data_IF_548459060855
#
_entry.id   IF_548459060855
#
_cell.length_a   1.000
_cell.length_b   1.000
_cell.length_c   1.000
_cell.angle_alpha   90.00
_cell.angle_beta   90.00
_cell.angle_gamma   90.00
#
_symmetry.space_group_name_H-M   'P 1'
#
loop_
_entity.id
_entity.type
_entity.pdbx_description
1 polymer ?
#
# COMPACT_ATOMS: atom_id res chain seq x y z
N UNK A 1 -0.48 -42.37 10.31
CA UNK A 1 -1.88 -41.80 9.63
C UNK A 1 -2.10 -40.04 9.89
N UNK A 2 -0.80 -39.91 10.53
CA UNK A 2 -0.29 -37.88 10.91
C UNK A 2 -0.27 -37.48 10.33
N UNK A 3 0.46 -37.45 8.79
CA UNK A 3 0.65 -36.79 7.76
C UNK A 3 -0.30 -36.09 6.84
N UNK A 4 -1.32 -36.97 6.80
CA UNK A 4 -2.34 -36.70 5.67
C UNK A 4 -3.48 -35.81 6.82
N UNK A 5 -3.80 -35.71 8.12
CA UNK A 5 -4.41 -35.14 8.57
C UNK A 5 -3.65 -33.49 8.76
N UNK A 6 -2.29 -33.52 8.97
CA UNK A 6 -1.80 -32.15 9.33
C UNK A 6 -1.66 -31.65 7.74
N UNK A 7 -2.36 -32.12 6.66
CA UNK A 7 -1.74 -31.86 5.18
C UNK A 7 -3.49 -31.13 4.63
N UNK A 8 -4.41 -31.63 5.59
CA UNK A 8 -6.10 -31.74 5.22
C UNK A 8 -6.18 -30.31 6.42
N UNK A 9 -5.83 -30.51 7.52
CA UNK A 9 -6.06 -29.02 8.19
C UNK A 9 -5.46 -27.99 7.91
N UNK A 10 -3.57 -28.02 7.01
CA UNK A 10 -3.45 -27.15 6.43
C UNK A 10 -4.46 -25.95 5.48
N UNK A 11 -4.60 -27.25 4.91
CA UNK A 11 -5.53 -26.85 3.51
C UNK A 11 -6.66 -26.30 3.69
N UNK A 12 -7.54 -26.67 4.86
CA UNK A 12 -8.81 -26.15 5.52
C UNK A 12 -8.46 -24.68 6.17
N UNK A 13 -7.45 -24.48 6.87
CA UNK A 13 -7.05 -23.36 7.13
C UNK A 13 -6.50 -22.15 5.53
N UNK A 14 -6.13 -22.70 5.11
CA UNK A 14 -5.87 -21.97 3.62
C UNK A 14 -7.08 -21.56 3.09
N UNK A 15 -8.09 -22.36 2.80
CA UNK A 15 -9.26 -22.73 2.32
C UNK A 15 -10.15 -21.37 2.84
N UNK A 16 -10.28 -21.20 4.42
CA UNK A 16 -10.75 -20.53 5.38
C UNK A 16 -9.94 -18.79 4.92
N UNK A 17 -9.36 -18.57 4.58
CA UNK A 17 -8.21 -17.23 4.60
C UNK A 17 -8.54 -16.86 3.21
N UNK A 18 -9.42 -17.23 2.55
CA UNK A 18 -9.59 -16.56 0.79
C UNK A 18 -10.73 -15.63 1.17
N UNK A 19 -10.26 -14.38 1.70
CA UNK A 19 -10.84 -13.59 1.83
C UNK A 19 -12.03 -13.14 0.75
N UNK A 20 -13.07 -12.85 1.23
CA UNK A 20 -13.79 -11.82 0.57
C UNK A 20 -12.78 -10.67 -0.40
N UNK A 21 -12.39 -10.65 -1.84
CA UNK A 21 -11.74 -10.15 -2.88
C UNK A 21 -12.51 -8.73 -2.88
N UNK A 22 -12.01 -7.89 -2.53
CA UNK A 22 -12.37 -6.46 -2.70
C UNK A 22 -12.38 -6.29 -3.92
N UNK A 23 -13.45 -6.51 -4.71
CA UNK A 23 -13.31 -6.24 -6.28
C UNK A 23 -12.82 -4.58 -7.02
N UNK A 24 -11.91 -5.32 -7.96
CA UNK A 24 -11.03 -4.72 -8.63
C UNK A 24 -10.86 -3.28 -8.84
N UNK A 25 -10.74 -2.37 -8.14
CA UNK A 25 -10.70 -1.30 -8.51
C UNK A 25 -10.82 -0.36 -9.73
N UNK A 26 -11.86 -0.23 -10.10
CA UNK A 26 -12.87 -0.07 -11.56
C UNK A 26 -12.02 1.31 -11.49
N UNK A 27 -11.04 1.81 -12.36
CA UNK A 27 -10.15 2.57 -12.64
C UNK A 27 -11.40 3.11 -13.82
N UNK A 28 -11.26 4.59 -13.41
CA UNK A 28 -12.22 5.08 -14.62
C UNK A 28 -10.53 6.41 -15.32
N UNK A 29 -10.13 5.96 -16.56
CA UNK A 29 -9.34 6.66 -17.30
C UNK A 29 -10.31 7.83 -18.18
N UNK A 30 -10.66 8.85 -17.42
CA UNK A 30 -11.21 9.77 -18.37
C UNK A 30 -9.98 10.49 -19.43
N UNK A 31 -9.74 9.80 -20.30
CA UNK A 31 -8.96 10.27 -21.53
C UNK A 31 -7.12 10.58 -20.64
N UNK A 32 -6.20 10.71 -21.74
CA UNK A 32 -4.66 10.84 -21.07
C UNK A 32 -4.42 11.72 -20.54
N UNK A 33 -4.78 13.14 -20.54
CA UNK A 33 -4.39 14.26 -19.47
C UNK A 33 -5.24 14.28 -18.53
N UNK A 34 -5.99 13.27 -17.61
CA UNK A 34 -6.22 13.18 -16.68
C UNK A 34 -5.65 12.33 -15.01
N UNK A 35 -5.92 12.82 -13.80
CA UNK A 35 -5.44 12.65 -12.99
C UNK A 35 -6.21 10.75 -13.04
N UNK A 36 -5.60 9.57 -12.97
CA UNK A 36 -6.24 8.17 -12.63
C UNK A 36 -6.87 8.44 -11.60
N UNK A 37 -8.36 7.98 -10.93
CA UNK A 37 -8.74 8.02 -10.23
C UNK A 37 -9.18 6.66 -9.14
N UNK A 38 -8.34 6.29 -8.66
CA UNK A 38 -8.92 5.59 -7.45
C UNK A 38 -9.71 5.60 -6.44
N UNK A 39 -10.29 4.69 -5.43
CA UNK A 39 -10.14 4.64 -3.97
C UNK A 39 -9.10 5.65 -3.09
N UNK A 40 -9.89 6.58 -2.44
CA UNK A 40 -11.26 6.85 -1.71
C UNK A 40 -11.64 7.91 -3.15
N UNK A 41 -11.27 8.30 -3.56
CA UNK A 41 -12.09 9.32 -5.22
C UNK A 41 -12.80 8.58 -5.77
N UNK A 42 -13.81 9.24 -6.44
CA UNK A 42 -14.76 8.35 -7.37
C UNK A 42 -15.39 9.85 -8.41
N UNK A 43 -16.07 9.60 -9.64
CA UNK A 43 -16.52 10.62 -9.69
C UNK A 43 -17.74 10.17 -9.59
N UNK A 44 -18.26 11.54 -9.65
CA UNK A 44 -20.09 11.94 -9.58
C UNK A 44 -20.61 11.26 -10.46
N UNK A 45 -21.44 10.23 -10.50
CA UNK A 45 -22.59 9.52 -11.29
C UNK A 45 -21.51 8.07 -12.13
N UNK A 46 -20.53 8.15 -11.92
CA UNK A 46 -19.89 6.71 -12.40
C UNK A 46 -20.13 5.34 -11.58
N UNK A 47 -20.14 5.62 -10.41
CA UNK A 47 -19.52 4.47 -9.34
C UNK A 47 -21.08 4.38 -8.29
N UNK A 48 -21.25 3.08 -8.16
CA UNK A 48 -22.79 2.85 -7.35
C UNK A 48 -22.49 2.97 -6.12
N UNK A 49 -23.87 3.76 -5.40
CA UNK A 49 -23.93 4.22 -4.56
C UNK A 49 -23.56 3.56 -3.10
N UNK A 50 -23.55 2.90 -3.18
CA UNK A 50 -23.60 1.73 -1.94
C UNK A 50 -21.94 1.76 -1.43
N UNK A 51 -20.75 1.96 -1.80
CA UNK A 51 -19.51 2.31 -1.09
C UNK A 51 -18.52 3.47 -0.84
N UNK A 52 -19.90 4.25 -1.13
CA UNK A 52 -19.19 5.99 -1.18
C UNK A 52 -18.97 6.98 -0.01
N UNK A 53 -17.58 7.23 0.18
CA UNK A 53 -17.81 8.35 1.56
C UNK A 53 -18.17 9.60 0.67
N UNK A 54 -18.78 10.20 0.68
CA UNK A 54 -19.05 11.74 0.30
C UNK A 54 -18.20 12.36 -0.19
N UNK A 55 -17.70 12.42 1.14
CA UNK A 55 -16.23 13.57 1.04
C UNK A 55 -15.29 13.49 -0.06
N UNK A 56 -15.14 12.28 -1.08
CA UNK A 56 -13.92 12.08 -1.95
C UNK A 56 -14.57 12.62 -3.36
N UNK A 57 -16.00 12.96 -3.59
CA UNK A 57 -16.89 13.01 -4.79
C UNK A 57 -15.80 13.83 -5.69
N UNK A 58 -15.14 13.45 -6.71
CA UNK A 58 -14.63 14.10 -7.45
C UNK A 58 -16.26 14.31 -8.96
N UNK A 59 -15.93 15.87 -9.69
CA UNK A 59 -16.54 15.99 -10.76
C UNK A 59 -15.96 16.73 -11.92
N UNK A 60 -16.78 16.12 -13.25
CA UNK A 60 -15.94 16.59 -14.50
C UNK A 60 -16.61 17.65 -14.71
N UNK A 61 -15.66 19.15 -15.14
CA UNK A 61 -16.07 20.19 -15.78
C UNK A 61 -15.08 20.98 -16.83
N UNK A 62 -15.60 21.28 -18.02
CA UNK A 62 -14.49 21.63 -19.02
C UNK A 62 -13.37 21.08 -19.02
N UNK A 63 -13.26 19.50 -19.26
CA UNK A 63 -11.83 19.17 -19.36
C UNK A 63 -10.97 19.18 -17.86
N UNK A 64 -11.36 19.75 -16.98
CA UNK A 64 -10.59 19.65 -15.74
C UNK A 64 -11.66 18.95 -14.50
N UNK A 65 -11.10 18.11 -13.71
CA UNK A 65 -11.80 17.52 -12.20
C UNK A 65 -11.57 18.76 -11.55
N UNK A 66 -12.89 18.64 -10.56
CA UNK A 66 -13.13 19.39 -9.38
C UNK A 66 -13.00 18.63 -8.19
N UNK A 67 -13.05 19.01 -6.82
CA UNK A 67 -13.45 19.00 -5.89
C UNK A 67 -14.08 19.79 -5.67
N UNK A 68 -15.17 19.47 -4.40
CA UNK A 68 -16.08 20.53 -3.81
C UNK A 68 -15.93 20.68 -2.63
N UNK A 69 -15.78 21.54 -1.41
CA UNK A 69 -15.13 22.08 -0.06
C UNK A 69 -16.64 22.70 -0.07
N UNK A 70 -17.53 22.81 1.13
CA UNK A 70 -18.69 22.98 1.44
C UNK A 70 -18.82 24.72 2.10
N UNK A 71 -17.42 24.99 2.55
CA UNK A 71 -16.94 26.23 2.95
C UNK A 71 -16.34 27.26 1.59
N UNK A 72 -15.71 26.52 0.75
CA UNK A 72 -15.13 27.26 0.58
C UNK A 72 -15.79 27.35 -1.94
N UNK A 73 -15.69 25.86 -1.70
CA UNK A 73 -16.47 25.76 -3.19
C UNK A 73 -15.57 25.08 -4.04
N UNK A 74 -15.91 25.16 -5.49
CA UNK A 74 -15.08 24.09 -6.23
C UNK A 74 -13.70 24.34 -6.62
N UNK A 75 -13.01 23.62 -6.37
CA UNK A 75 -11.40 23.36 -6.23
C UNK A 75 -10.87 22.43 -7.62
N UNK A 76 -9.85 23.03 -8.32
CA UNK A 76 -9.26 22.10 -9.64
C UNK A 76 -8.29 20.88 -8.75
N UNK A 77 -8.80 19.77 -9.21
CA UNK A 77 -7.93 19.01 -9.13
C UNK A 77 -6.55 18.82 -10.22
N UNK A 78 -5.12 18.81 -9.65
CA UNK A 78 -4.36 19.27 -10.40
C UNK A 78 -3.72 18.05 -10.42
N UNK A 79 -3.34 17.20 -9.18
CA UNK A 79 -3.02 15.98 -9.47
C UNK A 79 -3.29 15.03 -8.28
N UNK A 80 -3.00 13.84 -7.86
CA UNK A 80 -3.82 13.00 -6.74
C UNK A 80 -2.75 11.92 -7.03
N UNK A 81 -1.83 12.14 -5.59
CA UNK A 81 -0.47 10.77 -5.23
C UNK A 81 -1.13 10.06 -4.36
N UNK A 82 -1.78 8.55 -4.47
CA UNK A 82 -2.05 7.87 -3.67
C UNK A 82 -1.05 7.12 -2.64
N UNK A 83 0.38 7.03 -3.11
CA UNK A 83 0.79 6.61 -2.24
C UNK A 83 1.55 7.23 -1.24
N UNK A 84 1.41 8.32 -1.11
CA UNK A 84 1.98 9.53 -0.21
C UNK A 84 0.56 10.27 0.19
N UNK A 85 -0.71 9.77 0.22
CA UNK A 85 -1.80 10.35 0.13
C UNK A 85 -1.89 11.89 0.28
N UNK A 86 -1.14 12.06 -1.36
CA UNK A 86 -0.79 13.67 -1.32
C UNK A 86 -2.43 14.23 -2.68
N UNK A 87 -2.97 15.36 -2.27
CA UNK A 87 -3.98 15.72 -3.22
C UNK A 87 -3.40 17.39 -3.67
N UNK A 88 -3.07 17.81 -5.02
CA UNK A 88 -2.67 18.94 -5.40
C UNK A 88 -3.57 19.55 -6.23
N UNK A 89 -4.36 20.99 -5.73
CA UNK A 89 -5.07 21.67 -5.96
C UNK A 89 -4.92 23.05 -6.58
N UNK A 90 -5.79 23.34 -7.40
CA UNK A 90 -5.62 24.77 -8.19
C UNK A 90 -6.87 25.67 -7.93
N UNK A 91 -6.84 26.91 -7.37
CA UNK A 91 -7.77 27.84 -7.17
C UNK A 91 -7.73 28.08 -8.88
N UNK A 92 -9.29 27.86 -9.21
CA UNK A 92 -9.92 28.54 -10.48
C UNK A 92 -9.22 30.16 -10.45
N UNK A 93 -10.17 31.17 -9.62
CA UNK A 93 -9.86 32.02 -9.33
C UNK A 93 -8.24 33.19 -9.13
N UNK A 94 -7.38 31.90 -8.96
CA UNK A 94 -5.55 32.09 -8.99
C UNK A 94 -5.68 33.41 -7.61
N UNK A 95 -5.74 32.74 -6.62
CA UNK A 95 -6.09 33.74 -5.79
C UNK A 95 -6.03 32.43 -4.25
N UNK A 96 -5.02 31.64 -4.08
CA UNK A 96 -4.42 30.72 -3.47
C UNK A 96 -4.88 31.25 -1.67
N UNK A 97 -4.37 32.59 -1.25
CA UNK A 97 -4.64 33.33 -0.16
C UNK A 97 -6.09 33.37 0.21
N UNK A 98 -6.91 33.63 -0.97
CA UNK A 98 -8.72 32.90 -0.36
C UNK A 98 -8.94 31.98 -0.14
N UNK A 99 -8.16 31.21 -0.57
CA UNK A 99 -8.39 29.74 -0.37
C UNK A 99 -8.60 29.32 1.27
N UNK A 100 -7.18 29.72 1.53
CA UNK A 100 -6.85 29.50 3.09
C UNK A 100 -7.47 30.48 3.96
N UNK A 101 -7.83 31.70 3.19
CA UNK A 101 -8.68 32.52 4.37
C UNK A 101 -10.28 31.63 4.72
N UNK A 102 -11.09 31.24 3.89
CA UNK A 102 -11.56 30.71 3.49
C UNK A 102 -12.15 29.34 4.08
N UNK A 103 -11.18 28.57 3.71
CA UNK A 103 -11.61 27.25 3.35
C UNK A 103 -11.35 26.68 4.80
N UNK A 104 -12.80 25.68 5.33
CA UNK A 104 -12.78 24.80 6.44
C UNK A 104 -13.03 23.38 6.39
N UNK A 105 -11.41 22.52 6.86
CA UNK A 105 -11.25 21.35 6.44
C UNK A 105 -11.81 20.34 7.94
N UNK A 106 -12.09 21.04 8.47
CA UNK A 106 -12.58 20.30 9.93
C UNK A 106 -13.64 19.04 10.19
N UNK A 107 -14.41 19.54 9.14
CA UNK A 107 -16.00 18.69 9.24
C UNK A 107 -15.70 17.70 7.44
N UNK A 108 -13.93 18.03 6.83
CA UNK A 108 -13.72 17.20 5.65
C UNK A 108 -12.86 15.82 6.15
N UNK A 109 -12.65 14.96 5.32
CA UNK A 109 -10.99 14.12 5.63
C UNK A 109 -9.85 14.46 5.30
N UNK A 110 -10.05 15.69 4.83
CA UNK A 110 -8.66 16.48 4.43
C UNK A 110 -8.21 17.21 5.70
N UNK A 111 -6.65 17.51 5.37
CA UNK A 111 -5.95 18.06 5.90
C UNK A 111 -4.62 19.06 5.76
N UNK A 112 -4.02 19.31 6.03
CA UNK A 112 -2.79 20.06 5.56
C UNK A 112 -1.20 19.40 6.02
N UNK A 113 -0.25 19.27 4.93
CA UNK A 113 0.35 18.32 4.78
C UNK A 113 1.56 18.48 6.17
N UNK A 114 1.42 19.87 6.40
CA UNK A 114 2.69 20.76 6.97
C UNK A 114 2.07 21.28 8.26
N UNK A 115 3.45 21.60 8.78
CA UNK A 115 3.37 22.54 10.54
C UNK A 115 2.24 23.44 10.29
N UNK A 116 0.87 24.22 10.77
CA UNK A 116 -0.03 24.94 10.56
C UNK A 116 0.92 26.06 11.84
N UNK A 117 0.64 27.52 10.99
CA UNK A 117 1.19 28.81 11.94
C UNK A 117 0.50 29.72 11.77
N UNK A 118 0.00 30.80 12.87
CA UNK A 118 -1.10 31.41 12.89
C UNK A 118 -1.03 32.81 11.70
N UNK A 119 -1.68 32.82 11.22
CA UNK A 119 -1.56 34.65 9.89
C UNK A 119 -2.79 34.75 10.31
N UNK A 120 -3.13 36.63 10.42
CA UNK A 120 -3.67 37.48 10.56
C UNK A 120 -3.59 38.09 9.11
N UNK A 121 -5.09 38.36 8.62
CA UNK A 121 -5.44 38.98 7.14
C UNK A 121 -5.78 40.33 7.48
N UNK A 122 -4.60 41.48 7.44
CA UNK A 122 -5.50 42.54 7.57
C UNK A 122 -5.90 43.45 6.54
N UNK A 123 -6.81 44.50 6.49
CA UNK A 123 -7.10 45.29 5.37
C UNK A 123 -7.16 46.70 5.69
N UNK A 124 -6.07 47.36 5.30
CA UNK A 124 -6.04 48.94 4.89
C UNK A 124 -6.19 49.97 4.19
N UNK A 125 -6.75 50.98 4.38
CA UNK A 125 -6.34 51.93 3.23
C UNK A 125 -5.63 52.57 3.06
N UNK A 126 -3.95 52.21 3.19
CA UNK A 126 -2.94 52.95 2.64
C UNK A 126 -2.12 51.35 2.70
N UNK A 127 -0.84 52.11 1.41
CA UNK A 127 -0.01 51.22 1.30
C UNK A 127 0.96 51.07 2.61
N UNK A 128 1.43 49.62 2.90
CA UNK A 128 1.80 49.54 3.94
C UNK A 128 3.92 49.37 3.54
N UNK A 129 4.35 49.43 4.21
CA UNK A 129 5.79 49.42 4.07
C UNK A 129 5.95 47.79 2.92
N UNK A 130 7.40 47.96 2.42
CA UNK A 130 7.74 46.12 1.32
C UNK A 130 7.91 45.42 2.45
N UNK A 131 7.92 45.39 3.31
CA UNK A 131 8.32 44.44 4.96
C UNK A 131 6.60 43.58 5.30
N UNK A 132 6.14 43.84 4.32
CA UNK A 132 4.59 43.14 4.88
C UNK A 132 4.25 42.64 3.20
N UNK A 133 3.48 41.50 3.23
CA UNK A 133 3.00 40.72 2.34
C UNK A 133 1.82 40.72 1.65
N UNK A 134 1.99 41.64 0.68
CA UNK A 134 0.57 42.37 0.26
C UNK A 134 0.10 41.16 -0.31
N UNK A 135 -1.17 41.22 -0.54
CA UNK A 135 -2.24 39.55 -1.16
C UNK A 135 -2.92 40.35 -2.58
N UNK A 136 -2.17 40.65 -3.89
CA UNK A 136 -2.76 41.41 -5.20
C UNK A 136 -4.35 41.02 -5.01
N UNK A 137 -4.53 40.00 -5.10
CA UNK A 137 -5.57 39.20 -5.44
C UNK A 137 -6.90 39.43 -4.45
N UNK A 138 -6.63 40.08 -3.48
CA UNK A 138 -7.89 40.38 -2.53
C UNK A 138 -7.66 41.82 -2.16
N UNK A 139 -6.95 42.57 -3.00
CA UNK A 139 -6.55 44.07 -3.02
C UNK A 139 -7.27 44.75 -3.82
N UNK A 140 -7.57 45.76 -3.78
CA UNK A 140 -8.28 47.16 -4.92
C UNK A 140 -7.60 48.30 -4.37
N UNK A 141 -8.67 49.26 -5.36
CA UNK A 141 -7.97 50.48 -5.08
C UNK A 141 -7.76 51.06 -4.29
N UNK A 142 -8.70 51.10 -3.03
CA UNK A 142 -8.98 51.29 -2.07
C UNK A 142 -8.71 50.66 -0.54
N UNK A 143 -8.34 50.03 -1.05
CA UNK A 143 -8.29 48.53 0.09
C UNK A 143 -7.07 47.72 -0.27
N UNK A 144 -6.15 47.22 0.72
CA UNK A 144 -4.84 47.02 0.62
C UNK A 144 -4.99 45.42 1.43
N UNK A 145 -5.12 44.62 1.35
CA UNK A 145 -4.87 43.25 2.80
C UNK A 145 -3.67 42.80 2.26
N UNK A 146 -3.09 42.62 3.38
CA UNK A 146 -1.44 41.49 4.16
C UNK A 146 -2.02 40.91 4.95
N UNK A 147 -1.09 40.00 4.71
CA UNK A 147 -0.21 38.56 5.85
C UNK A 147 -0.03 39.01 6.82
N UNK A 148 -0.06 39.48 8.13
CA UNK A 148 1.03 39.51 9.26
C UNK A 148 1.29 38.04 9.89
N UNK A 149 1.85 38.04 10.73
CA UNK A 149 2.13 36.76 11.86
C UNK A 149 1.33 38.19 13.10
N UNK A 150 0.35 36.98 13.85
CA UNK A 150 -0.13 36.59 14.72
C UNK A 150 0.44 37.80 15.79
N UNK A 151 1.53 37.56 15.91
CA UNK A 151 2.62 38.44 17.12
C UNK A 151 2.87 40.10 16.64
N UNK A 152 2.44 39.95 15.71
CA UNK A 152 2.34 41.41 15.24
C UNK A 152 1.12 42.64 15.15
N UNK A 153 1.02 43.57 16.48
CA UNK A 153 -0.11 44.23 16.22
C UNK A 153 -0.11 45.25 14.78
N UNK A 154 -1.52 45.33 14.14
CA UNK A 154 -1.84 45.53 13.05
C UNK A 154 -1.52 47.00 12.82
N UNK A 155 -0.71 47.99 11.97
CA UNK A 155 -0.53 49.06 12.15
C UNK A 155 -1.78 50.12 12.39
N UNK A 156 -2.19 51.51 12.67
CA UNK A 156 -3.47 51.91 13.07
C UNK A 156 -4.30 52.41 11.68
N UNK A 157 -3.50 52.14 10.71
CA UNK A 157 -4.21 52.26 9.69
C UNK A 157 -4.99 50.82 8.99
N UNK A 158 -4.54 50.12 9.53
CA UNK A 158 -5.28 48.38 9.16
C UNK A 158 -6.30 47.95 10.17
N UNK A 159 -7.36 46.79 9.95
CA UNK A 159 -8.37 46.77 10.33
C UNK A 159 -8.16 44.90 10.24
N UNK A 160 -8.03 44.28 11.61
CA UNK A 160 -7.91 42.56 11.20
C UNK A 160 -9.42 42.19 10.44
N UNK A 161 -8.80 41.00 9.78
CA UNK A 161 -10.17 40.86 8.96
C UNK A 161 -10.28 39.37 9.66
N UNK A 162 -9.03 38.39 9.82
CA UNK A 162 -9.45 37.05 10.03
C UNK A 162 -8.24 36.47 9.89
N UNK A 163 -7.82 35.50 11.64
CA UNK A 163 -6.35 34.71 11.71
C UNK A 163 -7.08 33.15 11.16
N UNK A 164 -5.93 33.01 10.83
CA UNK A 164 -6.40 31.23 10.24
C UNK A 164 -4.52 30.83 10.45
N UNK A 165 -5.32 29.40 10.13
CA UNK A 165 -3.59 28.76 10.44
C UNK A 165 -3.32 27.80 8.72
N UNK A 166 -1.83 28.73 8.47
CA UNK A 166 -1.02 28.08 7.14
C UNK A 166 -0.32 27.25 7.19
N UNK A 167 -0.31 26.13 6.65
CA UNK A 167 0.45 24.98 6.88
C UNK A 167 1.69 25.51 6.18
N UNK A 168 2.48 26.66 5.89
CA UNK A 168 4.07 27.37 5.70
C UNK A 168 4.04 28.79 5.94
N UNK A 169 5.35 28.95 6.23
CA UNK A 169 6.21 30.26 6.39
C UNK A 169 5.29 30.90 4.95
N UNK A 170 4.44 32.12 5.22
CA UNK A 170 4.22 33.42 4.07
C UNK A 170 5.20 33.50 2.90
N UNK A 171 4.98 33.07 1.66
CA UNK A 171 6.48 32.98 0.80
C UNK A 171 5.60 33.82 -0.58
N UNK A 172 6.16 34.31 -1.02
CA UNK A 172 6.55 34.62 -2.43
C UNK A 172 5.49 33.98 -3.68
N UNK A 173 6.36 32.62 -3.66
CA UNK A 173 5.63 31.48 -4.46
C UNK A 173 4.45 31.00 -3.59
N UNK A 174 3.87 31.49 -2.95
CA UNK A 174 2.10 31.28 -2.94
C UNK A 174 1.46 32.43 -3.84
N UNK A 175 2.29 33.43 -4.40
CA UNK A 175 0.89 34.31 -4.94
C UNK A 175 1.19 33.57 -6.32
N UNK A 176 2.29 33.11 -7.14
CA UNK A 176 2.35 32.48 -8.60
C UNK A 176 1.79 30.80 -9.01
N UNK A 177 1.21 30.41 -7.80
CA UNK A 177 0.68 29.03 -7.24
C UNK A 177 1.23 28.11 -7.70
N UNK A 178 2.72 28.28 -7.49
CA UNK A 178 3.64 27.29 -7.74
C UNK A 178 3.50 26.48 -6.29
N UNK A 179 3.65 26.80 -5.15
CA UNK A 179 3.53 25.94 -3.99
C UNK A 179 2.35 24.73 -3.80
N UNK A 180 1.76 25.82 -4.25
CA UNK A 180 0.37 24.96 -4.70
C UNK A 180 -0.73 24.95 -3.38
N UNK A 181 -2.22 24.74 -3.27
CA UNK A 181 -2.70 24.04 -2.46
C UNK A 181 -2.89 22.66 -2.19
N UNK A 182 -1.92 22.16 -1.34
CA UNK A 182 -1.40 20.31 -1.25
C UNK A 182 -2.67 20.24 -0.01
N UNK A 183 -3.45 19.62 -0.15
CA UNK A 183 -4.04 18.34 1.32
C UNK A 183 -3.33 17.05 1.38
N UNK A 184 -3.54 16.57 2.43
CA UNK A 184 -3.60 14.98 2.65
C UNK A 184 -5.06 14.51 3.02
N UNK A 185 -5.11 13.29 3.21
CA UNK A 185 -6.19 13.11 3.79
C UNK A 185 -6.10 11.55 4.19
N UNK A 186 -7.45 11.56 5.25
CA UNK A 186 -7.27 9.78 6.19
C UNK A 186 -8.53 9.21 6.22
N UNK A 187 -8.54 8.22 5.54
CA UNK A 187 -9.67 7.32 5.94
C UNK A 187 -10.15 7.26 7.19
N UNK A 188 -11.29 8.11 7.61
CA UNK A 188 -12.43 7.55 9.20
C UNK A 188 -12.33 6.07 9.09
N UNK A 189 -12.02 5.50 10.20
CA UNK A 189 -11.53 3.95 10.08
C UNK A 189 -10.30 3.34 10.69
N UNK A 190 -9.35 4.17 10.24
CA UNK A 190 -7.60 3.76 10.67
C UNK A 190 -7.54 4.85 11.28
N UNK A 191 -7.84 4.77 13.13
CA UNK A 191 -7.51 5.77 14.01
C UNK A 191 -6.38 5.02 15.15
N UNK A 192 -5.23 5.34 14.23
CA UNK A 192 -4.27 4.74 15.39
C UNK A 192 -4.15 5.58 16.29
N UNK A 193 -4.68 5.28 17.76
CA UNK A 193 -4.61 5.19 18.59
C UNK A 193 -3.04 5.97 19.45
N UNK A 194 -2.74 7.03 18.69
CA UNK A 194 -1.48 8.18 18.99
C UNK A 194 -1.37 9.53 18.15
N UNK A 195 -1.64 10.17 19.31
CA UNK A 195 -1.84 11.70 18.58
C UNK A 195 -0.22 12.26 18.13
N UNK A 196 0.40 11.38 17.22
CA UNK A 196 1.22 12.21 17.19
C UNK A 196 1.97 12.93 15.40
N UNK A 197 1.62 13.76 15.33
CA UNK A 197 1.76 14.49 14.28
C UNK A 197 3.05 13.95 13.14
N UNK A 198 2.24 14.28 11.83
CA UNK A 198 3.02 13.57 10.46
C UNK A 198 4.47 14.20 10.67
N UNK A 199 5.15 13.52 11.34
CA UNK A 199 6.83 13.50 11.18
C UNK A 199 6.94 12.90 9.65
N UNK A 200 7.20 13.38 8.65
CA UNK A 200 7.77 13.03 7.67
C UNK A 200 9.15 12.30 8.00
N UNK A 201 9.71 11.45 8.54
CA UNK A 201 10.69 10.96 8.31
C UNK A 201 10.74 10.21 7.21
N UNK A 202 12.08 10.13 6.62
CA UNK A 202 12.38 9.67 5.24
C UNK A 202 12.74 8.54 5.12
N UNK A 203 11.47 7.49 5.24
CA UNK A 203 11.05 6.01 4.77
C UNK A 203 11.56 6.15 3.59
N UNK A 204 12.64 6.43 3.00
CA UNK A 204 13.05 5.23 1.85
C UNK A 204 12.88 4.24 2.37
N UNK A 205 12.01 3.25 1.80
CA UNK A 205 11.50 1.41 2.10
C UNK A 205 10.16 1.51 3.07
N UNK A 206 9.10 1.94 2.89
CA UNK A 206 7.94 0.91 2.39
C UNK A 206 7.08 0.34 1.49
N UNK A 207 7.79 0.57 0.10
CA UNK A 207 7.18 0.10 -0.67
C UNK A 207 7.84 -1.19 -1.37
N UNK A 208 9.01 -1.64 -0.76
CA UNK A 208 9.61 -3.03 -0.92
C UNK A 208 9.65 -4.27 -0.55
N UNK A 209 8.81 -3.95 0.28
CA UNK A 209 8.12 -5.30 1.38
C UNK A 209 7.12 -5.92 0.86
N UNK A 210 6.52 -5.53 0.18
CA UNK A 210 5.36 -6.05 -0.38
C UNK A 210 5.81 -7.22 -1.50
N UNK A 211 6.50 -6.50 -2.39
CA UNK A 211 7.02 -7.59 -3.70
C UNK A 211 8.38 -8.08 -3.42
N UNK A 212 8.79 -8.24 -2.34
CA UNK A 212 10.04 -9.18 -1.88
C UNK A 212 9.04 -10.31 -0.97
N UNK A 213 8.09 -10.17 -0.49
CA UNK A 213 7.28 -11.29 0.03
C UNK A 213 6.81 -12.49 -0.86
N UNK A 214 6.07 -11.95 -2.21
CA UNK A 214 5.77 -13.38 -3.12
C UNK A 214 7.36 -14.02 -3.05
N UNK A 215 8.30 -13.04 -3.76
CA UNK A 215 9.51 -13.88 -4.09
C UNK A 215 10.16 -14.93 -2.93
N UNK A 216 10.06 -14.31 -1.91
CA UNK A 216 10.69 -14.92 -0.35
C UNK A 216 10.03 -16.40 -0.13
N UNK A 217 8.65 -16.18 -0.22
CA UNK A 217 7.48 -16.93 -0.30
C UNK A 217 7.57 -18.06 -1.38
N UNK A 218 8.11 -18.10 -2.16
CA UNK A 218 8.39 -18.98 -2.79
C UNK A 218 9.49 -19.94 -3.24
N UNK A 219 10.65 -19.13 -2.42
CA UNK A 219 11.50 -19.33 -2.46
C UNK A 219 12.10 -20.61 -1.18
N UNK A 220 10.79 -20.77 -0.23
CA UNK A 220 11.26 -21.48 0.76
C UNK A 220 10.74 -22.38 0.36
N UNK A 221 8.96 -22.37 -0.57
CA UNK A 221 8.43 -23.16 -0.76
C UNK A 221 9.17 -24.48 -2.02
N UNK A 222 10.28 -23.87 -2.61
CA UNK A 222 11.23 -24.42 -3.67
C UNK A 222 11.79 -24.74 -2.62
N UNK A 223 12.68 -24.70 -1.77
CA UNK A 223 13.73 -25.35 -1.07
C UNK A 223 13.21 -26.47 0.19
N UNK A 224 12.17 -26.60 0.51
CA UNK A 224 10.91 -27.39 1.10
C UNK A 224 10.83 -28.64 0.48
N UNK A 225 10.93 -27.79 -1.23
CA UNK A 225 10.41 -29.26 -2.05
C UNK A 225 11.37 -30.04 -2.50
N UNK A 226 12.60 -29.31 -2.66
CA UNK A 226 14.29 -30.39 -2.88
C UNK A 226 14.60 -31.16 -1.92
N UNK A 227 14.18 -30.57 -0.58
CA UNK A 227 14.53 -31.47 0.94
C UNK A 227 13.75 -32.30 0.63
N UNK A 228 12.34 -32.40 0.40
CA UNK A 228 11.47 -33.43 1.07
C UNK A 228 11.88 -34.33 -0.90
N UNK A 229 11.71 -34.10 -1.60
CA UNK A 229 13.04 -34.55 -2.50
C UNK A 229 13.71 -35.90 -2.05
N UNK A 230 14.80 -35.12 -1.37
CA UNK A 230 15.98 -35.62 -1.44
C UNK A 230 15.72 -36.58 0.16
N UNK A 231 14.90 -36.55 0.67
CA UNK A 231 14.38 -37.56 1.82
C UNK A 231 13.51 -38.91 1.25
N UNK A 232 13.05 -38.69 0.55
CA UNK A 232 12.50 -39.58 -0.32
C UNK A 232 13.19 -40.22 -1.25
N UNK A 233 13.63 -39.81 -2.02
CA UNK A 233 15.32 -40.53 -3.01
C UNK A 233 16.28 -41.52 -1.89
N UNK A 234 16.49 -40.43 -0.10
CA UNK A 234 17.21 -41.14 0.35
C UNK A 234 16.42 -42.74 1.28
N UNK A 235 15.22 -42.90 1.19
CA UNK A 235 14.17 -43.22 1.65
C UNK A 235 14.16 -44.36 1.02
N UNK A 236 13.77 -44.02 -0.53
CA UNK A 236 13.81 -45.13 -1.68
C UNK A 236 15.04 -46.06 -1.65
N UNK A 237 16.24 -45.28 -1.46
CA UNK A 237 17.72 -46.02 -1.77
C UNK A 237 17.69 -47.35 -0.79
N UNK A 238 17.88 -47.13 0.67
CA UNK A 238 16.94 -47.98 1.76
C UNK A 238 16.63 -48.76 1.32
N UNK A 239 15.20 -48.85 0.79
CA UNK A 239 14.41 -49.69 0.64
C UNK A 239 15.28 -50.47 -0.68
N UNK A 240 15.60 -50.23 -1.77
CA UNK A 240 16.59 -51.00 -2.46
C UNK A 240 17.56 -51.32 -2.31
N UNK A 241 18.15 -50.65 -1.21
CA UNK A 241 19.23 -51.97 -0.72
C UNK A 241 18.88 -52.45 0.28
N UNK A 242 17.81 -52.32 0.66
CA UNK A 242 17.14 -53.64 1.28
C UNK A 242 17.15 -54.87 0.60
N UNK A 243 16.51 -54.95 -0.73
CA UNK A 243 16.25 -55.56 -1.69
C UNK A 243 16.98 -56.15 -2.01
N UNK A 244 17.80 -55.66 -2.50
CA UNK A 244 19.49 -56.06 -2.95
C UNK A 244 19.95 -57.14 -2.23
N UNK A 245 19.99 -56.50 -0.63
CA UNK A 245 20.52 -57.15 0.43
C UNK A 245 19.71 -59.17 0.26
N UNK A 246 18.24 -58.83 0.32
CA UNK A 246 17.28 -59.87 0.06
C UNK A 246 17.63 -60.83 -0.80
N UNK A 247 17.85 -60.15 -2.00
CA UNK A 247 18.20 -61.36 -3.46
C UNK A 247 19.40 -61.96 -3.10
N UNK A 248 20.29 -60.89 -2.70
CA UNK A 248 22.21 -62.04 -2.77
C UNK A 248 21.68 -62.88 -1.37
N UNK A 249 21.13 -62.54 -0.15
CA UNK A 249 20.82 -63.81 0.79
C UNK A 249 19.59 -64.66 0.09
N UNK A 250 19.05 -64.72 -0.73
CA UNK A 250 18.32 -65.12 -1.56
C UNK A 250 19.03 -66.46 -2.44
N UNK A 251 19.70 -65.82 -3.12
CA UNK A 251 21.21 -66.64 -4.03
C UNK A 251 21.67 -68.02 -3.40
N UNK A 252 22.32 -66.94 -2.31
CA UNK A 252 23.04 -67.97 -1.11
C UNK A 252 22.59 -69.18 -0.85
N UNK A 253 20.88 -68.98 -0.65
CA UNK A 253 20.33 -70.10 0.25
C UNK A 253 19.84 -70.98 -0.58
N UNK A 254 19.73 -70.62 -2.29
CA UNK A 254 19.37 -71.42 -3.00
C UNK A 254 20.96 -72.51 -3.52
N UNK A 255 22.05 -71.69 -3.50
CA UNK A 255 23.29 -72.28 -4.01
C UNK A 255 23.46 -73.40 -3.07
N UNK A 256 23.20 -72.81 -1.32
CA UNK A 256 23.40 -73.92 -0.42
C UNK A 256 22.83 -75.35 -0.70
N UNK A 257 21.21 -75.23 -0.71
CA UNK A 257 20.59 -76.54 -0.59
C UNK A 257 21.06 -77.36 -2.45
N UNK A 258 21.33 -76.75 -3.44
CA UNK A 258 22.05 -77.15 -4.44
C UNK A 258 23.33 -77.90 -4.21
N UNK A 259 23.80 -77.58 -3.36
CA UNK A 259 25.54 -77.84 -3.02
C UNK A 259 25.03 -79.71 -2.02
N UNK A 260 24.34 -78.99 -0.95
CA UNK A 260 23.86 -80.51 -0.56
C UNK A 260 23.23 -81.42 -1.03
N UNK A 261 22.70 -81.44 -2.26
CA UNK A 261 21.79 -82.24 -3.27
C UNK A 261 22.61 -83.24 -3.80
N UNK A 262 23.68 -82.31 -4.40
CA UNK A 262 24.71 -82.89 -4.88
C UNK A 262 25.67 -83.77 -3.79
N UNK A 263 26.10 -83.00 -3.06
CA UNK A 263 26.61 -84.05 -1.95
C UNK A 263 25.49 -85.61 -1.57
N UNK A 264 24.59 -85.52 -1.61
CA UNK A 264 23.66 -86.74 -1.30
C UNK A 264 23.62 -87.03 -2.54
N UNK A 265 23.57 -87.06 -3.63
CA UNK A 265 23.49 -87.53 -5.06
C UNK A 265 25.08 -88.28 -5.15
N UNK A 266 26.29 -87.79 -5.04
CA UNK A 266 27.10 -88.74 -4.71
C UNK A 266 27.77 -89.72 -3.71
N UNK A 267 26.36 -89.43 -3.06
CA UNK A 267 26.66 -90.57 -1.36
C UNK A 267 26.16 -91.78 -2.09
N UNK A 268 25.28 -92.20 -2.85
CA UNK A 268 24.50 -93.10 -2.96
C UNK A 268 24.35 -93.97 -4.76
N UNK A 269 25.99 -94.52 -4.77
CA UNK A 269 26.19 -95.80 -5.76
C UNK A 269 26.99 -96.25 -5.25
N UNK A 270 27.09 -97.86 -4.14
CA UNK A 270 27.74 -98.62 -4.39
C UNK A 270 27.51 -99.56 -3.29
N UNK A 271 26.09 -100.26 -3.98
CA UNK A 271 25.69 -101.68 -3.28
C UNK A 271 25.71 -102.29 -4.43
N UNK A 272 26.69 -103.07 -4.77
CA UNK A 272 26.77 -104.30 -5.24
C UNK A 272 27.42 -105.05 -4.66
N UNK A 273 25.69 -105.64 -4.51
CA UNK A 273 25.62 -107.37 -3.90
C UNK A 273 26.67 -108.53 -4.61
N UNK A 274 27.50 -109.08 -3.62
CA UNK A 274 28.53 -110.31 -3.39
C UNK A 274 27.45 -111.80 -3.92
N UNK A 275 26.99 -112.49 -5.19
CA UNK A 275 27.06 -113.74 -4.72
C UNK A 275 27.89 -114.53 -5.40
N UNK A 276 29.18 -115.18 -5.01
CA UNK A 276 29.51 -116.91 -5.34
C UNK A 276 29.95 -116.75 -6.41
#
# INVERSE_FOLDING_TARGET
>A
MDFFIFFTIFSYVFLVTKACEPNNPSYINCGRDFPRIRYPFRIQGKQPHHSSHPDFELFFRQNKTYIHFPTYGDLIVKSISYNTRKLNLIDPKNCVPEVYLNLNLSLTPFSYCYILKEYTYINCSSHLSTSFVKVPCLSGSNHHVYIVETLISPPVSCNSVKTVSIPFSYSPYLFDNSFGLSLTWNLTGECDDAGIGCQSETLHNKGFFQVANDKVTDLIAFIFSVVTLFYAKMALYKVVDLENEKEKLGEIKVGKVLGEYEALNHSKCNIKVVIQ
#
